data_IF_298202609727
#
_entry.id   IF_298202609727
#
_cell.length_a   1.000
_cell.length_b   1.000
_cell.length_c   1.000
_cell.angle_alpha   90.00
_cell.angle_beta   90.00
_cell.angle_gamma   90.00
#
_symmetry.space_group_name_H-M   'P 1'
#
loop_
_entity.id
_entity.type
_entity.pdbx_description
1 polymer ?
#
# COMPACT_ATOMS: atom_id res chain seq x y z
N UNK A 1 -13.45 1.93 -9.57
CA UNK A 1 -12.53 1.57 -8.75
C UNK A 1 -13.25 -0.25 -8.08
N UNK A 2 -12.58 -1.29 -8.81
CA UNK A 2 -12.99 -2.60 -8.23
C UNK A 2 -12.65 -3.26 -6.86
N UNK A 3 -13.64 -3.81 -6.16
CA UNK A 3 -13.56 -4.06 -4.57
C UNK A 3 -12.23 -5.17 -4.88
N UNK A 4 -12.54 -5.76 -5.76
CA UNK A 4 -11.20 -7.07 -6.05
C UNK A 4 -10.00 -6.28 -6.30
N UNK A 5 -9.69 -5.33 -6.39
CA UNK A 5 -7.86 -4.70 -6.25
C UNK A 5 -7.98 -3.83 -5.80
N UNK A 6 -8.49 -3.68 -4.12
CA UNK A 6 -8.03 -3.49 -2.98
C UNK A 6 -7.39 -4.69 -2.42
N UNK A 7 -6.25 -4.26 -1.39
CA UNK A 7 -5.56 -5.51 -0.79
C UNK A 7 -5.47 -5.05 0.82
N UNK A 8 -6.08 -5.81 1.91
CA UNK A 8 -5.55 -5.45 2.87
C UNK A 8 -3.93 -5.38 3.29
N UNK A 9 -3.43 -5.26 4.68
CA UNK A 9 -2.29 -4.82 4.79
C UNK A 9 -1.63 -5.98 4.39
N UNK A 10 -2.09 -7.15 4.99
CA UNK A 10 -1.10 -8.52 4.53
C UNK A 10 -0.95 -8.68 3.46
N UNK A 11 -1.77 -8.67 2.34
CA UNK A 11 -1.85 -8.84 1.03
C UNK A 11 -1.65 -7.85 0.21
N UNK A 12 -1.31 -6.70 1.07
CA UNK A 12 -0.06 -5.81 0.20
C UNK A 12 1.11 -5.88 0.72
N UNK A 13 1.38 -6.02 1.58
CA UNK A 13 2.87 -6.94 2.37
C UNK A 13 3.07 -7.70 1.56
N UNK A 14 2.97 -9.26 1.90
CA UNK A 14 2.80 -10.03 0.45
C UNK A 14 3.39 -9.30 -1.22
N UNK A 15 2.48 -8.62 -1.41
CA UNK A 15 2.62 -8.20 -2.82
C UNK A 15 3.44 -7.24 -3.31
N UNK A 16 4.34 -6.36 -1.96
CA UNK A 16 5.28 -5.65 -2.07
C UNK A 16 6.53 -5.91 -1.72
N UNK A 17 6.40 -7.68 -1.09
CA UNK A 17 7.62 -7.85 -0.57
C UNK A 17 7.66 -7.26 0.90
N UNK A 18 7.02 -6.56 1.51
CA UNK A 18 7.85 -5.63 2.81
C UNK A 18 7.09 -6.28 3.99
N UNK A 19 7.88 -5.75 4.80
CA UNK A 19 7.33 -6.34 6.20
C UNK A 19 6.02 -5.42 6.42
N UNK A 20 4.50 -6.18 7.71
CA UNK A 20 3.49 -5.39 7.60
C UNK A 20 3.93 -3.72 8.51
N UNK A 21 4.73 -3.68 9.35
CA UNK A 21 5.11 -2.70 10.69
C UNK A 21 5.60 -1.79 9.20
N UNK A 22 6.70 -2.21 8.37
CA UNK A 22 7.04 -1.00 7.72
C UNK A 22 6.23 -0.46 6.89
N UNK A 23 5.12 -1.03 6.10
CA UNK A 23 3.69 -0.90 5.75
C UNK A 23 3.20 -0.04 6.11
N UNK A 24 2.96 -0.29 7.33
CA UNK A 24 1.76 0.44 8.65
C UNK A 24 2.57 1.71 8.43
N UNK A 25 3.78 1.86 8.72
CA UNK A 25 4.68 3.38 8.71
C UNK A 25 4.38 3.82 7.77
N UNK A 26 4.77 3.47 6.48
CA UNK A 26 4.28 4.25 5.35
C UNK A 26 2.95 5.13 5.34
N UNK A 27 2.42 4.02 5.92
CA UNK A 27 0.53 4.24 5.71
C UNK A 27 0.12 5.12 6.60
N UNK A 28 1.13 5.71 7.52
CA UNK A 28 0.80 6.99 9.12
C UNK A 28 1.16 7.59 8.41
N UNK A 29 2.61 7.54 7.69
CA UNK A 29 3.54 8.89 7.38
C UNK A 29 3.37 9.24 5.77
N UNK A 30 1.44 8.71 5.50
CA UNK A 30 1.16 8.85 4.18
C UNK A 30 2.14 8.84 2.65
N UNK A 31 3.23 8.11 2.61
CA UNK A 31 3.98 8.13 1.98
C UNK A 31 3.50 7.24 0.63
N UNK A 32 2.67 6.37 0.84
CA UNK A 32 2.21 5.08 0.11
C UNK A 32 0.71 5.42 0.10
N UNK A 33 0.23 4.78 -1.07
CA UNK A 33 -1.71 5.15 -1.38
C UNK A 33 -1.90 4.14 -0.43
N UNK A 34 -2.57 4.98 0.53
CA UNK A 34 -3.41 3.74 1.48
C UNK A 34 -4.48 4.85 1.63
N UNK A 35 -5.31 4.06 2.05
CA UNK A 35 -6.55 4.21 2.81
C UNK A 35 -7.15 3.67 4.52
N UNK A 36 -7.82 4.22 5.70
CA UNK A 36 -7.77 3.70 6.47
C UNK A 36 -9.53 3.47 6.83
N UNK A 37 -10.11 2.17 6.86
CA UNK A 37 -11.32 1.96 6.78
C UNK A 37 -11.55 0.97 7.90
N UNK A 38 -12.60 1.29 8.84
CA UNK A 38 -13.09 0.49 10.45
C UNK A 38 -11.75 0.26 10.84
N UNK A 39 -10.81 1.10 11.18
CA UNK A 39 -9.36 0.82 11.65
C UNK A 39 -8.50 0.37 10.83
N UNK A 40 -8.60 -0.67 9.37
CA UNK A 40 -7.49 -1.21 9.37
C UNK A 40 -7.40 -0.69 8.08
N UNK A 41 -5.73 -0.90 7.06
CA UNK A 41 -5.14 -0.29 6.06
C UNK A 41 -5.70 -0.75 5.16
N UNK A 42 -6.24 -0.13 4.30
CA UNK A 42 -6.65 -0.36 2.93
C UNK A 42 -5.78 -0.13 1.66
N UNK A 43 -5.58 -0.98 0.68
CA UNK A 43 -4.55 -0.18 -0.66
C UNK A 43 -5.21 -1.03 -2.02
N UNK A 44 -4.82 0.48 -2.80
CA UNK A 44 -5.71 0.27 -3.77
C UNK A 44 -4.27 -0.08 -4.76
N UNK A 45 -4.21 -1.16 -5.11
CA UNK A 45 -3.53 -2.12 -6.34
C UNK A 45 -2.95 -1.05 -7.55
N UNK A 46 -3.50 -0.62 -7.83
CA UNK A 46 -3.32 0.29 -8.84
C UNK A 46 -2.50 1.72 -8.64
N UNK A 47 -3.10 1.98 -7.36
CA UNK A 47 -2.11 3.27 -6.61
C UNK A 47 -1.02 3.02 -6.63
N UNK A 48 -0.62 1.64 -5.94
CA UNK A 48 0.53 1.16 -5.33
C UNK A 48 1.44 0.93 -6.28
N UNK A 49 0.53 0.07 -7.50
CA UNK A 49 1.75 0.10 -8.56
C UNK A 49 2.62 1.51 -8.93
N UNK A 50 0.93 2.98 -9.15
CA UNK A 50 1.71 3.64 -9.84
C UNK A 50 2.87 3.92 -8.71
N UNK A 51 2.71 4.01 -7.61
CA UNK A 51 3.87 4.34 -6.35
C UNK A 51 5.10 4.32 -6.69
N UNK A 52 4.94 2.29 -6.39
CA UNK A 52 6.25 1.84 -6.79
C UNK A 52 7.13 2.02 -8.18
N UNK A 53 6.42 2.64 -9.29
CA UNK A 53 6.76 2.70 -10.25
C UNK A 53 8.03 3.85 -10.13
N UNK A 54 7.06 4.82 -9.11
CA UNK A 54 7.84 6.36 -8.84
C UNK A 54 9.17 6.59 -7.61
N UNK A 55 8.65 5.09 -6.90
CA UNK A 55 9.81 4.70 -6.09
C UNK A 55 10.93 4.57 -6.83
N UNK A 56 10.94 3.56 -7.83
CA UNK A 56 11.80 3.28 -8.58
C UNK A 56 12.93 4.16 -9.67
N UNK A 57 11.87 4.90 -9.74
CA UNK A 57 12.62 6.65 -10.27
C UNK A 57 13.76 7.77 -9.33
N UNK A 58 13.23 7.40 -7.77
CA UNK A 58 13.97 7.73 -6.91
C UNK A 58 14.90 7.49 -6.85
N UNK A 59 15.59 6.16 -6.95
CA UNK A 59 16.97 5.32 -6.69
C UNK A 59 17.63 5.53 -8.05
#
# INVERSE_FOLDING_TARGET
MNPKDMLSLKEASTYLGMDERALVSLATERRIPSVQLDGAWVFSKKSIDKWRWQQTRRQ
#
